data_IF_929062187151
#
_entry.id   IF_929062187151
#
_cell.length_a   1.000
_cell.length_b   1.000
_cell.length_c   1.000
_cell.angle_alpha   90.00
_cell.angle_beta   90.00
_cell.angle_gamma   90.00
#
_symmetry.space_group_name_H-M   'P 1'
#
loop_
_entity.id
_entity.type
_entity.pdbx_description
1 polymer ?
#
# COMPACT_ATOMS: atom_id res chain seq x y z
N UNK A 1 4.33 -27.19 12.07
CA UNK A 1 4.76 -25.89 12.73
C UNK A 1 4.24 -24.78 11.75
N UNK A 2 5.18 -24.86 10.45
CA UNK A 2 5.36 -24.45 9.23
C UNK A 2 3.82 -23.80 8.54
N UNK A 3 2.58 -24.43 8.87
CA UNK A 3 1.04 -24.42 8.06
C UNK A 3 1.26 -23.08 9.51
N UNK A 4 1.03 -23.31 11.19
CA UNK A 4 0.69 -22.54 12.00
C UNK A 4 1.36 -21.11 11.45
N UNK A 5 2.78 -20.84 11.57
CA UNK A 5 3.37 -19.43 11.16
C UNK A 5 2.90 -19.37 9.85
N UNK A 6 2.45 -19.68 8.58
CA UNK A 6 1.39 -19.12 7.60
C UNK A 6 0.55 -18.60 7.41
N UNK A 7 -0.39 -19.36 8.90
CA UNK A 7 -1.82 -19.05 8.88
C UNK A 7 -1.66 -17.64 10.07
N UNK A 8 -0.62 -17.35 10.89
CA UNK A 8 -0.53 -16.07 11.66
C UNK A 8 -0.39 -15.14 10.68
N UNK A 9 0.89 -15.45 10.01
CA UNK A 9 1.12 -14.37 9.08
C UNK A 9 -0.07 -13.71 7.80
N UNK A 10 -0.73 -14.38 7.62
CA UNK A 10 -1.91 -14.31 6.71
C UNK A 10 -3.15 -13.77 7.48
N UNK A 11 -3.05 -13.42 8.73
CA UNK A 11 -4.12 -13.83 9.05
C UNK A 11 -4.04 -11.70 9.93
N UNK A 12 -2.69 -11.63 10.15
CA UNK A 12 -1.84 -10.63 10.71
C UNK A 12 -1.96 -9.35 9.27
N UNK A 13 -1.64 -9.93 7.75
CA UNK A 13 -1.69 -9.26 6.52
C UNK A 13 -3.56 -9.05 6.28
N UNK A 14 -4.36 -9.65 6.98
CA UNK A 14 -5.84 -9.36 6.97
C UNK A 14 -6.52 -8.22 7.59
N UNK A 15 -5.93 -8.01 8.86
CA UNK A 15 -5.35 -7.31 9.59
C UNK A 15 -5.15 -5.55 9.42
N UNK A 16 -4.01 -6.03 8.69
CA UNK A 16 -3.44 -4.69 8.17
C UNK A 16 -4.24 -3.96 6.99
N UNK A 17 -5.04 -4.88 6.07
CA UNK A 17 -5.44 -4.48 4.99
C UNK A 17 -6.66 -4.06 5.33
N UNK A 18 -7.46 -3.57 6.44
CA UNK A 18 -8.45 -3.29 7.04
C UNK A 18 -8.23 -1.59 7.32
N UNK A 19 -7.27 -1.45 7.82
CA UNK A 19 -6.59 -0.23 8.81
C UNK A 19 -5.69 0.45 7.43
N UNK A 20 -5.24 -0.25 6.70
CA UNK A 20 -4.54 0.29 5.25
C UNK A 20 -4.99 -0.18 4.31
N UNK A 21 -6.25 0.29 3.78
CA UNK A 21 -6.85 -0.27 2.71
C UNK A 21 -6.23 0.94 1.27
N UNK A 22 -5.41 -0.23 0.39
CA UNK A 22 -4.90 0.26 -0.65
C UNK A 22 -5.38 0.83 -1.85
N UNK A 23 -7.18 0.93 -1.45
CA UNK A 23 -8.26 1.99 -2.61
C UNK A 23 -8.54 3.40 -2.06
N UNK A 24 -7.61 3.58 -1.06
CA UNK A 24 -8.07 4.87 -0.35
C UNK A 24 -6.63 5.51 -0.52
N UNK A 25 -6.69 6.56 -0.42
CA UNK A 25 -5.82 7.55 -0.56
C UNK A 25 -5.09 7.94 1.20
N UNK A 26 -3.52 7.89 1.10
CA UNK A 26 -3.52 7.94 2.24
C UNK A 26 -3.77 9.09 3.46
N UNK A 27 -3.81 10.08 3.12
CA UNK A 27 -4.66 10.76 3.94
C UNK A 27 -6.19 10.24 4.07
N UNK A 28 -6.83 9.54 3.68
CA UNK A 28 -7.82 9.21 3.49
C UNK A 28 -8.24 8.45 4.45
N UNK A 29 -7.18 7.41 5.12
CA UNK A 29 -7.09 6.38 6.05
C UNK A 29 -7.44 7.24 7.86
N UNK A 30 -8.33 6.37 8.14
CA UNK A 30 -8.93 6.63 9.42
C UNK A 30 -7.65 6.98 10.48
N UNK A 31 -7.03 5.73 10.30
CA UNK A 31 -5.92 6.19 11.33
C UNK A 31 -4.80 7.09 11.42
N UNK A 32 -4.50 7.46 10.06
CA UNK A 32 -3.36 8.42 9.82
C UNK A 32 -4.47 9.65 10.31
N UNK A 33 -5.35 10.41 10.28
CA UNK A 33 -6.03 11.19 10.30
C UNK A 33 -6.45 11.41 12.09
N UNK A 34 -6.61 9.99 12.72
CA UNK A 34 -6.80 10.43 14.22
C UNK A 34 -5.37 10.13 15.15
N UNK A 35 -4.23 9.84 14.47
CA UNK A 35 -2.72 9.97 14.88
C UNK A 35 -2.84 11.40 14.98
N UNK A 36 -2.69 12.04 13.78
CA UNK A 36 -2.33 13.26 13.32
C UNK A 36 -3.00 14.30 14.12
N UNK A 37 -4.93 13.89 14.43
CA UNK A 37 -5.26 14.99 15.49
C UNK A 37 -4.53 14.84 16.87
N UNK A 38 -4.78 13.45 17.78
CA UNK A 38 -3.99 13.21 18.95
C UNK A 38 -2.63 14.02 19.06
N UNK A 39 -2.04 13.71 17.93
CA UNK A 39 -0.82 15.20 18.32
C UNK A 39 -1.08 16.00 18.32
N UNK A 40 -1.43 16.69 16.98
CA UNK A 40 -2.22 18.36 17.30
C UNK A 40 -2.53 18.60 18.24
N UNK A 41 -3.84 17.63 19.40
CA UNK A 41 -4.71 17.95 20.56
C UNK A 41 -3.47 18.35 21.36
N UNK A 42 -2.49 17.39 21.57
CA UNK A 42 -1.58 17.28 22.83
C UNK A 42 -0.61 18.63 22.33
N UNK A 43 -0.19 18.79 21.67
CA UNK A 43 0.70 20.29 21.22
C UNK A 43 -0.21 21.21 21.32
N UNK A 44 -1.48 21.35 21.08
CA UNK A 44 -2.49 22.55 21.03
C UNK A 44 -2.67 22.57 22.84
N UNK A 45 -3.01 21.71 23.65
CA UNK A 45 -2.97 21.54 24.74
C UNK A 45 -1.50 22.07 25.58
N UNK A 46 -0.76 21.74 24.98
CA UNK A 46 0.36 21.97 26.05
C UNK A 46 1.00 23.77 25.74
N UNK A 47 0.61 24.00 24.24
CA UNK A 47 0.55 25.21 23.83
C UNK A 47 -0.22 26.12 24.68
N UNK A 48 -1.56 26.03 24.90
CA UNK A 48 -2.46 26.94 25.65
C UNK A 48 -1.87 26.30 27.07
N UNK A 49 -1.72 25.53 27.81
CA UNK A 49 -1.85 25.39 28.87
C UNK A 49 0.06 26.35 29.29
N UNK A 50 0.67 26.22 28.64
CA UNK A 50 1.94 27.54 28.58
C UNK A 50 1.16 28.90 28.92
N UNK A 51 0.55 29.03 28.10
CA UNK A 51 -0.55 30.80 28.06
C UNK A 51 -0.49 30.96 29.16
N UNK A 52 -1.38 30.13 29.80
CA UNK A 52 -1.95 29.85 30.98
C UNK A 52 -1.39 30.31 31.45
N UNK A 53 -0.01 29.69 31.96
CA UNK A 53 0.65 29.13 33.41
C UNK A 53 1.83 30.48 33.58
N UNK A 54 1.73 31.09 32.79
CA UNK A 54 3.16 32.94 32.54
C UNK A 54 1.96 33.55 31.67
N UNK A 55 1.93 34.87 32.97
CA UNK A 55 1.50 36.63 31.74
C UNK A 55 2.42 36.77 30.89
N UNK A 56 2.06 36.64 29.68
CA UNK A 56 2.80 37.17 28.20
C UNK A 56 2.70 38.62 27.62
N UNK A 57 3.25 39.64 27.46
CA UNK A 57 2.83 40.52 26.91
C UNK A 57 3.90 40.70 25.35
N UNK A 58 2.34 41.28 24.74
CA UNK A 58 2.36 40.89 23.06
C UNK A 58 3.87 41.88 22.74
N UNK A 59 4.85 41.45 22.37
CA UNK A 59 6.48 42.41 22.03
C UNK A 59 6.69 42.11 20.37
N UNK A 60 6.78 42.95 19.69
CA UNK A 60 7.08 42.08 18.46
C UNK A 60 8.96 42.80 18.26
N UNK A 61 9.77 42.75 19.00
CA UNK A 61 11.11 42.73 19.23
C UNK A 61 11.36 41.57 18.71
N UNK A 62 12.94 41.33 17.97
CA UNK A 62 13.81 40.34 17.75
C UNK A 62 14.06 39.05 19.20
N UNK A 63 14.00 40.04 20.16
CA UNK A 63 14.68 39.17 21.61
C UNK A 63 13.46 38.63 22.00
N UNK A 64 11.90 38.86 21.80
CA UNK A 64 10.91 38.52 22.41
C UNK A 64 10.31 37.23 21.44
N UNK A 65 11.17 37.18 20.27
CA UNK A 65 10.89 35.97 19.19
C UNK A 65 12.07 35.08 19.39
N UNK A 66 13.30 35.34 19.80
CA UNK A 66 13.66 34.11 20.33
C UNK A 66 13.33 33.82 21.23
N UNK A 67 12.95 34.10 22.55
CA UNK A 67 11.88 34.31 24.07
C UNK A 67 11.15 32.79 23.64
N UNK A 68 9.99 33.49 22.56
CA UNK A 68 9.34 32.48 22.07
C UNK A 68 9.31 30.99 21.42
N UNK A 69 10.31 31.26 20.95
CA UNK A 69 10.88 29.86 20.06
C UNK A 69 11.40 29.39 21.50
N UNK A 70 12.34 29.71 22.29
CA UNK A 70 12.54 28.98 23.55
C UNK A 70 11.76 28.33 24.63
N UNK A 71 10.64 29.16 24.55
CA UNK A 71 9.45 28.46 25.78
C UNK A 71 8.76 27.51 24.73
N UNK A 72 8.55 27.90 23.13
CA UNK A 72 7.21 26.93 22.66
C UNK A 72 8.00 25.89 22.36
N UNK A 73 9.62 25.22 22.25
CA UNK A 73 9.91 24.64 21.64
C UNK A 73 9.62 22.98 22.24
N UNK A 74 9.17 22.66 22.84
CA UNK A 74 8.38 21.74 23.27
C UNK A 74 7.54 21.13 22.34
N UNK A 75 6.39 22.11 22.35
CA UNK A 75 5.15 21.87 21.44
C UNK A 75 5.45 21.95 20.43
N UNK A 76 6.12 22.39 19.63
CA UNK A 76 6.80 22.81 18.28
C UNK A 76 7.67 21.49 18.27
N UNK A 77 8.15 20.53 18.73
CA UNK A 77 8.73 19.61 19.09
C UNK A 77 8.10 18.16 19.11
N UNK A 78 6.99 18.35 19.47
CA UNK A 78 5.79 17.42 19.81
C UNK A 78 5.33 17.07 17.91
N UNK A 79 4.76 18.89 17.20
CA UNK A 79 4.69 18.69 16.00
C UNK A 79 5.54 18.32 15.31
N UNK A 80 7.05 18.29 15.41
CA UNK A 80 7.52 17.93 14.21
C UNK A 80 7.85 16.10 13.86
N UNK A 81 7.25 15.74 15.67
CA UNK A 81 7.20 14.07 14.98
C UNK A 81 6.27 13.40 14.53
N UNK A 82 5.22 14.64 14.01
CA UNK A 82 4.60 14.22 12.69
C UNK A 82 5.03 13.69 11.51
N UNK A 83 6.30 14.13 11.23
CA UNK A 83 7.03 13.64 10.25
C UNK A 83 7.49 12.67 10.21
N UNK A 84 8.30 11.82 11.33
CA UNK A 84 8.94 10.75 11.17
C UNK A 84 7.82 9.50 11.70
N UNK A 85 6.49 10.02 11.87
CA UNK A 85 5.57 9.17 12.22
C UNK A 85 4.71 9.17 10.51
N UNK A 86 4.67 10.11 10.13
CA UNK A 86 3.80 10.24 8.73
C UNK A 86 4.64 9.53 7.85
N UNK A 87 5.89 9.25 7.92
CA UNK A 87 7.04 8.91 6.72
C UNK A 87 6.97 7.09 7.09
N UNK A 88 6.69 6.91 8.72
CA UNK A 88 6.24 5.64 8.68
C UNK A 88 5.19 4.64 8.14
N UNK A 89 3.97 5.74 8.16
CA UNK A 89 2.62 5.19 8.24
C UNK A 89 2.91 5.37 6.25
N UNK A 90 3.29 6.32 5.66
CA UNK A 90 3.62 6.29 4.02
C UNK A 90 4.25 5.43 3.37
N UNK A 91 5.36 4.75 4.21
CA UNK A 91 6.05 3.97 3.70
C UNK A 91 5.01 2.28 4.14
N UNK A 92 4.11 1.86 4.88
CA UNK A 92 3.61 1.35 5.44
C UNK A 92 2.33 0.98 3.83
N UNK A 93 1.82 2.33 3.81
CA UNK A 93 0.55 2.37 3.05
C UNK A 93 1.40 2.17 1.48
N UNK A 94 2.22 2.67 0.97
CA UNK A 94 3.03 1.93 -0.10
C UNK A 94 2.83 0.30 -0.39
N UNK A 95 3.66 -0.02 0.86
CA UNK A 95 3.96 -1.48 0.70
C UNK A 95 2.47 -2.05 0.50
N UNK A 96 1.50 -2.58 1.15
CA UNK A 96 0.17 -2.52 1.17
C UNK A 96 -0.29 -2.10 -0.86
N UNK A 97 -0.16 -0.55 -1.39
CA UNK A 97 -0.17 -0.80 -2.46
C UNK A 97 0.45 -1.58 -3.47
N UNK A 98 2.18 -1.83 -3.42
CA UNK A 98 2.32 -2.91 -3.76
C UNK A 98 1.80 -4.29 -3.83
N UNK A 99 1.76 -4.76 -2.72
CA UNK A 99 0.80 -5.80 -3.21
C UNK A 99 -0.17 -5.96 -4.21
N UNK A 100 -1.10 -5.53 -3.28
CA UNK A 100 -2.42 -5.04 -4.42
C UNK A 100 -2.03 -5.08 -5.98
N UNK A 101 -1.23 -4.29 -6.17
CA UNK A 101 -0.85 -3.85 -7.57
C UNK A 101 -0.38 -5.32 -8.30
N UNK A 102 0.87 -6.28 -7.16
CA UNK A 102 1.52 -7.32 -7.73
C UNK A 102 0.15 -8.13 -8.19
N UNK A 103 -0.65 -8.38 -7.34
CA UNK A 103 -1.87 -9.62 -7.33
C UNK A 103 -2.57 -9.20 -8.63
N UNK A 104 -2.79 -8.00 -9.17
CA UNK A 104 -3.52 -7.45 -10.18
C UNK A 104 -2.63 -7.83 -11.29
N UNK A 105 -1.66 -7.59 -11.56
CA UNK A 105 -0.45 -7.71 -12.25
C UNK A 105 -0.32 -9.24 -12.67
N UNK A 106 -0.66 -9.89 -11.59
CA UNK A 106 -0.98 -11.55 -12.20
C UNK A 106 -1.21 -12.13 -12.28
N UNK A 107 -2.59 -11.31 -11.97
CA UNK A 107 -3.67 -12.11 -13.14
C UNK A 107 -4.08 -11.81 -14.49
N UNK A 108 -3.41 -10.42 -14.24
CA UNK A 108 -3.24 -9.80 -15.95
C UNK A 108 -2.31 -10.62 -16.73
N UNK A 109 -1.04 -11.27 -15.85
CA UNK A 109 0.02 -11.73 -16.48
C UNK A 109 -0.75 -13.48 -16.92
N UNK A 110 -1.51 -14.01 -15.60
CA UNK A 110 -1.76 -15.53 -16.28
C UNK A 110 -2.58 -15.12 -17.52
N UNK A 111 -3.52 -14.13 -17.82
CA UNK A 111 -4.49 -13.65 -18.58
C UNK A 111 -3.69 -13.62 -20.01
N UNK A 112 -2.57 -13.39 -19.81
CA UNK A 112 -1.81 -12.54 -20.97
C UNK A 112 -1.16 -14.18 -21.52
N UNK A 113 -0.36 -14.93 -20.95
CA UNK A 113 0.58 -15.74 -21.15
C UNK A 113 -0.52 -16.91 -21.27
N UNK A 114 -2.00 -17.01 -20.97
CA UNK A 114 -3.07 -18.02 -21.60
C UNK A 114 -3.73 -17.69 -23.14
N UNK A 115 -3.29 -16.44 -23.47
CA UNK A 115 -3.97 -16.30 -25.16
C UNK A 115 -2.25 -16.43 -25.66
N UNK A 116 -1.26 -15.69 -25.04
CA UNK A 116 0.22 -15.93 -26.03
C UNK A 116 -0.21 -17.39 -25.86
N UNK A 117 -0.03 -18.51 -25.10
CA UNK A 117 0.30 -19.69 -25.40
C UNK A 117 -0.63 -20.72 -26.47
N UNK A 118 -1.39 -19.78 -26.70
CA UNK A 118 -2.79 -20.64 -27.38
C UNK A 118 -2.34 -19.92 -29.09
N UNK A 119 -1.81 -18.67 -28.84
CA UNK A 119 -1.18 -18.43 -30.22
C UNK A 119 0.30 -19.11 -30.48
N UNK A 120 0.95 -18.85 -29.63
CA UNK A 120 2.38 -19.76 -30.48
C UNK A 120 1.78 -21.21 -30.48
N UNK A 121 1.02 -21.97 -30.03
CA UNK A 121 0.44 -23.30 -30.36
C UNK A 121 -0.25 -23.39 -32.00
N UNK A 122 -1.48 -22.55 -31.84
CA UNK A 122 -1.30 -22.24 -33.25
C UNK A 122 -0.88 -21.77 -34.54
N UNK A 123 0.22 -21.18 -34.08
CA UNK A 123 1.90 -20.90 -34.96
C UNK A 123 2.21 -22.12 -34.94
N UNK A 124 2.82 -23.15 -34.05
CA UNK A 124 3.59 -24.23 -34.08
C UNK A 124 2.85 -25.24 -35.18
N UNK A 125 1.47 -25.47 -35.09
CA UNK A 125 0.72 -26.04 -35.88
C UNK A 125 0.72 -25.39 -36.88
N UNK A 126 0.97 -24.99 -37.70
CA UNK A 126 0.82 -24.13 -38.25
C UNK A 126 2.01 -24.69 -39.63
N UNK A 127 2.94 -24.21 -38.46
CA UNK A 127 4.33 -24.45 -39.24
C UNK A 127 4.75 -25.79 -39.73
N UNK A 128 4.53 -26.94 -39.20
CA UNK A 128 4.50 -27.99 -39.07
C UNK A 128 3.70 -28.64 -40.08
N UNK A 129 2.88 -28.20 -40.80
CA UNK A 129 1.77 -28.50 -41.72
C UNK A 129 0.71 -29.68 -41.52
N UNK A 130 0.30 -29.81 -39.96
CA UNK A 130 -0.55 -30.49 -40.48
C UNK A 130 -1.56 -30.33 -40.78
N UNK A 131 -2.53 -30.71 -41.91
CA UNK A 131 -2.94 -30.39 -42.48
C UNK A 131 -4.68 -29.86 -41.51
N UNK A 132 -4.78 -28.24 -42.02
CA UNK A 132 -6.07 -27.83 -40.85
C UNK A 132 -7.45 -28.33 -41.66
N UNK A 133 -7.69 -28.91 -42.13
CA UNK A 133 -8.91 -29.60 -43.12
C UNK A 133 -9.87 -30.55 -41.33
N UNK A 134 -8.84 -30.79 -40.92
CA UNK A 134 -9.77 -32.15 -39.80
C UNK A 134 -9.33 -31.35 -38.50
N UNK A 135 -8.49 -30.22 -37.72
CA UNK A 135 -8.42 -30.48 -36.77
C UNK A 135 -8.50 -29.03 -36.14
N UNK A 136 -9.57 -29.28 -35.38
CA UNK A 136 -9.67 -27.63 -34.93
C UNK A 136 -9.15 -26.99 -33.77
N UNK A 137 -7.64 -26.78 -34.04
CA UNK A 137 -6.75 -25.91 -32.93
C UNK A 137 -6.81 -25.68 -31.84
N UNK A 138 -8.46 -25.01 -31.37
CA UNK A 138 -8.38 -24.79 -30.20
C UNK A 138 -8.81 -25.76 -29.49
N UNK A 139 -9.63 -26.81 -30.15
CA UNK A 139 -10.26 -27.46 -29.43
C UNK A 139 -9.24 -28.73 -28.75
N UNK A 140 -8.29 -28.72 -30.00
CA UNK A 140 -6.92 -29.68 -29.30
C UNK A 140 -5.91 -29.14 -28.34
N UNK A 141 -5.73 -27.64 -28.36
CA UNK A 141 -5.14 -27.11 -27.70
C UNK A 141 -5.83 -27.50 -25.86
N UNK A 142 -6.86 -27.16 -26.22
CA UNK A 142 -8.32 -27.65 -24.71
C UNK A 142 -8.25 -28.66 -24.26
N UNK A 143 -7.78 -29.85 -25.24
CA UNK A 143 -7.06 -31.26 -24.68
C UNK A 143 -6.50 -31.41 -24.48
N UNK A 144 -5.14 -31.21 -24.58
CA UNK A 144 -3.28 -30.75 -24.34
C UNK A 144 -3.45 -30.42 -23.04
N UNK A 145 -3.84 -29.11 -22.90
CA UNK A 145 -3.18 -28.00 -22.06
C UNK A 145 -4.62 -27.44 -21.04
N UNK A 146 -5.56 -28.59 -20.43
CA UNK A 146 -6.84 -28.29 -19.66
C UNK A 146 -6.70 -27.56 -18.72
N UNK A 147 -5.93 -27.03 -17.86
CA UNK A 147 -5.32 -26.10 -16.74
C UNK A 147 -4.42 -24.95 -17.07
N UNK A 148 -4.27 -24.69 -18.26
CA UNK A 148 -3.90 -23.38 -18.79
C UNK A 148 -4.51 -22.11 -18.48
N UNK A 149 -5.66 -22.41 -18.37
CA UNK A 149 -6.53 -20.83 -17.89
C UNK A 149 -5.81 -20.52 -16.10
N UNK A 150 -5.25 -21.24 -15.46
CA UNK A 150 -4.66 -21.08 -14.24
C UNK A 150 -2.89 -20.97 -14.11
N UNK A 151 -2.83 -20.77 -15.91
CA UNK A 151 -1.24 -20.40 -15.99
C UNK A 151 -0.12 -21.49 -16.20
N UNK A 152 -1.03 -22.60 -15.58
CA UNK A 152 -0.33 -24.27 -15.69
C UNK A 152 -0.50 -25.05 -16.91
N UNK A 153 1.34 -24.92 -17.36
CA UNK A 153 1.06 -25.02 -19.16
C UNK A 153 1.96 -26.64 -19.38
N UNK A 154 2.06 -27.22 -17.74
CA UNK A 154 2.82 -28.40 -18.02
C UNK A 154 1.72 -29.56 -18.29
#
# INVERSE_FOLDING_TARGET
MVFLLIKTFRDASKDDSELFDPKKSFFGLYIVRKMALIIVLISLFIFISNIYLVEYSVCFKARCFNDFFGEFKFSIGILSLLIPIGALFAAQHRSELMIAQIETSEKQNIFTNHYKHIDEFEKYVEKMRLSTSMINERQTYFKLFPESRKGIYE
#
